data_IF_132904534080
#
_entry.id   IF_132904534080
#
_cell.length_a   1.000
_cell.length_b   1.000
_cell.length_c   1.000
_cell.angle_alpha   90.00
_cell.angle_beta   90.00
_cell.angle_gamma   90.00
#
_symmetry.space_group_name_H-M   'P 1'
#
loop_
_entity.id
_entity.type
_entity.pdbx_description
1 polymer ?
#
# COMPACT_ATOMS: atom_id res chain seq x y z
N UNK A 1 3.45 22.66 0.44
CA UNK A 1 2.09 22.77 -0.24
C UNK A 1 1.11 21.36 0.20
N UNK A 2 1.99 20.57 -0.28
CA UNK A 2 1.19 19.01 0.03
C UNK A 2 1.12 18.74 1.85
N UNK A 3 2.04 18.70 2.07
CA UNK A 3 1.55 18.40 3.87
C UNK A 3 1.09 19.55 4.60
N UNK A 4 0.70 20.70 4.04
CA UNK A 4 -0.39 21.40 4.71
C UNK A 4 -1.75 20.82 4.84
N UNK A 5 -2.02 20.38 2.97
CA UNK A 5 -2.83 20.31 2.34
C UNK A 5 -3.66 18.97 3.35
N UNK A 6 -2.95 18.44 3.47
CA UNK A 6 -2.72 16.73 4.33
C UNK A 6 -2.75 16.77 5.83
N UNK A 7 -2.44 18.12 6.78
CA UNK A 7 -2.61 18.31 7.96
C UNK A 7 -3.96 18.95 8.15
N UNK A 8 -4.64 20.00 7.56
CA UNK A 8 -5.32 20.66 7.66
C UNK A 8 -7.12 20.42 6.82
N UNK A 9 -7.29 18.96 7.74
CA UNK A 9 -8.19 18.10 7.28
C UNK A 9 -9.37 18.87 7.79
N UNK A 10 -10.05 20.03 8.49
CA UNK A 10 -10.95 20.91 8.95
C UNK A 10 -10.83 21.96 7.83
N UNK A 11 -9.96 22.09 7.13
CA UNK A 11 -10.11 22.75 5.62
C UNK A 11 -10.29 21.88 4.35
N UNK A 12 -9.68 20.80 4.70
CA UNK A 12 -9.69 20.45 3.62
C UNK A 12 -9.96 18.69 3.59
N UNK A 13 -11.47 18.42 3.32
CA UNK A 13 -12.16 16.90 3.79
C UNK A 13 -11.67 16.06 2.90
N UNK A 14 -11.70 14.98 2.92
CA UNK A 14 -11.68 13.34 2.61
C UNK A 14 -12.75 12.69 2.11
N UNK A 15 -13.66 13.52 2.47
CA UNK A 15 -15.13 12.86 2.77
C UNK A 15 -15.93 12.54 1.18
N UNK A 16 -15.63 13.27 0.19
CA UNK A 16 -15.93 13.62 -1.12
C UNK A 16 -14.58 12.79 -2.57
N UNK A 17 -13.71 11.65 -1.79
CA UNK A 17 -13.23 10.52 -2.16
C UNK A 17 -11.92 11.29 -2.45
N UNK A 18 -10.83 9.95 -2.17
CA UNK A 18 -9.24 10.76 -2.22
C UNK A 18 -8.81 10.45 -3.48
N UNK A 19 -9.67 9.68 -4.47
CA UNK A 19 -9.48 9.60 -5.75
C UNK A 19 -9.74 10.94 -7.03
N UNK A 20 -9.62 11.13 -7.82
CA UNK A 20 -9.74 12.08 -9.04
C UNK A 20 -11.03 11.13 -9.01
N UNK A 21 -11.69 10.00 -9.75
CA UNK A 21 -13.11 9.43 -9.97
C UNK A 21 -12.46 9.53 -11.81
N UNK A 22 -13.51 8.94 -12.10
CA UNK A 22 -13.86 8.88 -13.59
C UNK A 22 -14.55 10.16 -14.05
N UNK A 23 -13.71 11.17 -15.46
CA UNK A 23 -14.61 11.39 -16.13
C UNK A 23 -16.18 11.10 -16.42
N UNK A 24 -16.91 11.81 -16.22
CA UNK A 24 -18.48 11.36 -16.53
C UNK A 24 -18.76 10.44 -16.03
N UNK A 25 -18.62 10.47 -14.57
CA UNK A 25 -19.31 8.94 -13.51
C UNK A 25 -20.48 9.16 -13.28
N UNK A 26 -21.42 9.65 -13.56
CA UNK A 26 -22.87 9.47 -13.69
C UNK A 26 -23.72 8.72 -14.42
N UNK A 27 -22.86 7.47 -14.28
CA UNK A 27 -24.19 6.17 -14.50
C UNK A 27 -25.03 5.99 -13.37
N UNK A 28 -26.06 6.05 -13.40
CA UNK A 28 -26.91 5.28 -12.25
C UNK A 28 -26.27 3.81 -11.53
N UNK A 29 -25.59 3.06 -12.23
CA UNK A 29 -24.85 2.07 -11.88
C UNK A 29 -23.53 2.33 -11.22
N UNK A 30 -23.25 3.00 -11.03
CA UNK A 30 -22.26 3.74 -9.71
C UNK A 30 -22.77 3.99 -8.89
N UNK A 31 -23.89 4.77 -8.76
CA UNK A 31 -24.89 5.23 -7.81
C UNK A 31 -25.23 4.24 -6.65
N UNK A 32 -25.22 3.37 -7.18
CA UNK A 32 -25.70 2.08 -6.21
C UNK A 32 -24.86 1.22 -6.22
N UNK A 33 -23.65 1.48 -6.49
CA UNK A 33 -22.13 0.38 -6.15
C UNK A 33 -21.40 1.43 -4.87
N UNK A 34 -21.86 2.25 -3.93
CA UNK A 34 -20.59 3.04 -3.30
C UNK A 34 -20.62 2.58 -1.93
N UNK A 35 -18.65 2.11 -1.97
CA UNK A 35 -18.40 1.90 -0.36
C UNK A 35 -17.88 2.94 0.57
N UNK A 36 -17.93 2.83 1.32
CA UNK A 36 -17.60 3.69 2.12
C UNK A 36 -16.46 3.04 3.24
N UNK A 37 -15.73 3.52 2.95
CA UNK A 37 -14.26 3.71 4.16
C UNK A 37 -13.43 4.84 4.94
N UNK A 38 -13.15 4.14 6.25
CA UNK A 38 -12.29 5.76 7.04
C UNK A 38 -11.32 6.19 5.94
N UNK A 39 -10.47 6.36 5.48
CA UNK A 39 -9.62 6.88 4.34
C UNK A 39 -10.20 7.95 3.75
N UNK A 40 -11.61 7.61 3.51
CA UNK A 40 -12.67 9.04 2.48
C UNK A 40 -13.81 9.12 3.61
N UNK A 41 -13.24 9.79 5.15
CA UNK A 41 -14.01 9.87 6.26
C UNK A 41 -13.19 11.06 6.75
N UNK A 42 -13.86 12.26 7.68
CA UNK A 42 -13.47 13.18 8.05
C UNK A 42 -14.08 12.59 9.86
N UNK A 43 -13.27 13.46 10.80
CA UNK A 43 -13.60 13.03 11.72
C UNK A 43 -14.97 13.79 12.60
N UNK A 44 -15.83 12.83 13.10
CA UNK A 44 -15.41 11.71 14.47
C UNK A 44 -15.39 10.31 13.91
N UNK A 45 -16.00 10.50 12.86
CA UNK A 45 -15.82 8.86 12.26
C UNK A 45 -15.01 8.21 11.71
N UNK A 46 -14.09 8.64 11.11
CA UNK A 46 -12.81 8.45 10.97
C UNK A 46 -12.19 7.95 12.03
N UNK A 47 -11.99 8.53 13.18
CA UNK A 47 -11.15 8.92 13.99
C UNK A 47 -11.56 7.28 14.93
N UNK A 48 -12.83 7.06 15.02
CA UNK A 48 -13.74 5.56 15.61
C UNK A 48 -13.09 4.53 15.08
N UNK A 49 -13.53 4.48 13.76
CA UNK A 49 -13.08 3.02 12.76
C UNK A 49 -11.29 2.91 12.79
N UNK A 50 -10.76 3.89 12.39
CA UNK A 50 -9.56 3.85 12.31
C UNK A 50 -8.74 3.45 13.79
N UNK A 51 -9.41 3.84 15.08
CA UNK A 51 -8.99 3.24 16.25
C UNK A 51 -9.39 1.68 16.50
N UNK A 52 -9.81 1.09 15.62
CA UNK A 52 -10.52 -0.05 16.18
C UNK A 52 -9.71 -1.09 15.42
N UNK A 53 -9.39 -0.84 14.18
CA UNK A 53 -8.11 -2.22 13.74
C UNK A 53 -6.64 -1.47 13.91
N UNK A 54 -6.48 -0.02 14.67
CA UNK A 54 -4.88 0.30 14.19
C UNK A 54 -4.23 -0.47 15.38
N UNK A 55 -4.76 -1.11 16.47
CA UNK A 55 -3.75 -2.39 17.38
C UNK A 55 -3.07 -3.46 16.60
N UNK A 56 -3.31 -3.87 15.49
CA UNK A 56 -3.10 -4.95 14.32
C UNK A 56 -1.31 -4.24 14.31
N UNK A 57 -1.20 -3.22 13.75
CA UNK A 57 0.29 -2.77 13.58
C UNK A 57 0.38 -2.00 15.01
N UNK A 58 0.02 -2.02 15.97
CA UNK A 58 0.86 -1.55 17.32
C UNK A 58 2.51 -1.96 17.66
N UNK A 59 3.05 -1.30 17.88
CA UNK A 59 5.02 -2.16 18.17
C UNK A 59 4.67 -3.48 18.88
N UNK A 60 3.68 -3.69 19.68
CA UNK A 60 3.65 -5.33 20.67
C UNK A 60 3.55 -6.57 19.46
N UNK A 61 2.68 -5.92 18.39
CA UNK A 61 2.07 -6.50 17.36
C UNK A 61 3.69 -6.91 16.43
N UNK A 62 3.59 -5.95 16.18
CA UNK A 62 5.03 -5.70 15.02
C UNK A 62 5.94 -7.16 15.68
N UNK A 63 6.56 -6.41 16.93
CA UNK A 63 7.48 -7.47 17.28
C UNK A 63 7.47 -8.80 17.09
N UNK A 64 6.12 -8.86 17.38
CA UNK A 64 5.19 -10.55 17.38
C UNK A 64 5.35 -11.33 15.38
N UNK A 65 5.13 -10.34 14.81
CA UNK A 65 5.56 -10.32 13.29
C UNK A 65 6.95 -10.40 12.68
N UNK A 66 8.04 -10.10 13.07
CA UNK A 66 8.91 -9.61 12.75
C UNK A 66 9.71 -11.32 12.38
N UNK A 67 9.61 -12.60 13.20
CA UNK A 67 10.27 -13.90 12.79
C UNK A 67 9.12 -14.24 11.60
N UNK A 68 7.87 -14.13 11.94
CA UNK A 68 7.02 -14.34 10.84
C UNK A 68 6.91 -13.97 9.57
N UNK A 69 7.86 -12.65 9.45
CA UNK A 69 7.80 -12.07 8.35
C UNK A 69 9.37 -12.46 7.74
N UNK A 70 10.41 -12.75 8.53
CA UNK A 70 11.36 -13.90 8.16
C UNK A 70 11.72 -15.11 7.74
N UNK A 71 10.67 -15.80 8.45
CA UNK A 71 11.16 -17.26 8.19
C UNK A 71 9.94 -17.53 6.63
N UNK A 72 8.83 -16.74 6.47
CA UNK A 72 8.35 -16.56 5.11
C UNK A 72 9.33 -15.84 3.93
N UNK A 73 9.54 -14.70 3.79
CA UNK A 73 10.62 -14.16 3.40
C UNK A 73 11.93 -15.10 2.80
N UNK A 74 12.08 -15.83 3.87
CA UNK A 74 13.47 -16.84 3.87
C UNK A 74 12.99 -18.20 2.66
N UNK A 75 11.55 -18.41 3.03
CA UNK A 75 10.85 -19.56 2.16
C UNK A 75 10.76 -19.64 0.98
N UNK A 76 10.04 -18.21 0.98
CA UNK A 76 9.79 -18.07 -0.75
C UNK A 76 11.20 -17.72 -1.33
N UNK A 77 12.28 -17.14 -0.86
CA UNK A 77 13.46 -16.90 -1.64
C UNK A 77 14.29 -18.21 -1.45
N UNK A 78 14.15 -19.36 -0.98
CA UNK A 78 14.82 -20.63 -1.00
C UNK A 78 14.14 -21.51 -1.59
N UNK A 79 12.58 -21.07 -2.40
CA UNK A 79 11.84 -22.30 -3.18
C UNK A 79 11.87 -21.57 -4.57
N UNK A 80 12.52 -20.06 -5.16
CA UNK A 80 13.20 -19.38 -6.64
C UNK A 80 14.22 -20.52 -7.01
N UNK A 81 13.92 -20.17 -8.53
CA UNK A 81 14.46 -20.65 -9.61
C UNK A 81 16.07 -20.30 -9.23
N UNK A 82 16.99 -20.94 -9.75
CA UNK A 82 18.22 -20.86 -9.42
C UNK A 82 18.98 -20.75 -11.31
N UNK A 83 19.67 -19.59 -11.21
CA UNK A 83 20.26 -19.60 -13.26
C UNK A 83 19.12 -19.94 -14.41
N UNK A 84 17.53 -19.11 -14.04
CA UNK A 84 16.63 -19.28 -14.69
C UNK A 84 15.98 -17.74 -14.23
N UNK A 85 15.74 -17.56 -16.02
CA UNK A 85 14.48 -15.87 -15.59
C UNK A 85 13.33 -16.56 -15.17
N UNK A 86 12.95 -15.60 -14.39
CA UNK A 86 11.40 -15.80 -13.50
C UNK A 86 10.69 -14.25 -13.77
N UNK A 87 9.25 -14.38 -12.83
CA UNK A 87 9.00 -13.14 -12.49
C UNK A 87 8.64 -12.72 -11.33
N UNK A 88 9.59 -11.96 -10.84
CA UNK A 88 9.80 -11.53 -9.70
C UNK A 88 8.36 -10.55 -8.63
N UNK A 89 8.03 -10.17 -9.49
CA UNK A 89 6.47 -9.51 -9.04
C UNK A 89 5.27 -10.50 -8.20
N UNK A 90 4.97 -11.54 -9.48
CA UNK A 90 4.57 -12.58 -8.65
C UNK A 90 5.19 -13.91 -7.52
N UNK A 91 6.44 -14.26 -8.02
CA UNK A 91 7.29 -15.67 -7.43
C UNK A 91 7.16 -14.49 -5.74
N UNK A 92 7.95 -13.21 -5.66
CA UNK A 92 8.43 -12.61 -4.58
C UNK A 92 7.25 -11.67 -3.77
N UNK A 93 6.71 -10.57 -4.86
CA UNK A 93 6.38 -9.24 -4.37
C UNK A 93 4.84 -9.48 -3.79
N UNK A 94 4.28 -10.50 -4.34
CA UNK A 94 2.82 -10.52 -4.48
C UNK A 94 2.34 -11.98 -3.29
N UNK A 95 3.67 -12.63 -3.01
CA UNK A 95 3.66 -13.95 -2.21
C UNK A 95 3.64 -13.98 -1.04
N UNK A 96 4.93 -12.61 -0.95
CA UNK A 96 5.03 -12.01 0.76
C UNK A 96 3.75 -11.42 1.17
N UNK A 97 3.32 -10.30 0.23
CA UNK A 97 2.21 -9.63 0.85
C UNK A 97 1.07 -9.86 0.87
N UNK A 98 0.74 -11.04 0.21
CA UNK A 98 -0.51 -12.07 0.30
C UNK A 98 -0.44 -12.88 1.46
N UNK A 99 0.43 -13.36 1.66
CA UNK A 99 0.77 -14.04 3.06
C UNK A 99 0.89 -13.04 4.15
N UNK A 100 1.41 -12.24 4.38
CA UNK A 100 0.95 -11.28 5.31
C UNK A 100 -0.06 -10.97 5.48
N UNK A 101 -0.80 -10.55 4.57
CA UNK A 101 -2.21 -10.04 4.60
C UNK A 101 -3.25 -11.29 5.58
N UNK A 102 -3.03 -12.64 4.61
CA UNK A 102 -3.56 -13.49 5.31
C UNK A 102 -3.48 -13.62 6.74
N UNK A 103 -2.41 -13.44 7.71
CA UNK A 103 -1.80 -13.31 8.77
C UNK A 103 -2.46 -11.77 9.60
N UNK A 104 -3.02 -10.63 8.87
CA UNK A 104 -3.31 -9.75 9.53
C UNK A 104 -4.68 -9.93 9.30
N UNK A 105 -5.34 -10.79 8.49
CA UNK A 105 -6.97 -10.75 8.57
C UNK A 105 -7.11 -12.22 9.18
N UNK A 106 -6.18 -12.82 10.11
CA UNK A 106 -6.59 -14.52 9.88
C UNK A 106 -7.38 -15.21 9.03
N UNK A 107 -6.98 -14.66 8.00
CA UNK A 107 -7.52 -15.67 6.41
C UNK A 107 -7.24 -16.49 6.19
N UNK A 108 -7.89 -17.62 5.87
CA UNK A 108 -7.73 -19.18 5.34
C UNK A 108 -6.53 -18.69 4.45
N UNK A 109 -5.23 -19.79 4.34
CA UNK A 109 -3.94 -19.45 3.95
C UNK A 109 -4.05 -20.10 2.27
N UNK A 110 -5.08 -21.37 2.55
CA UNK A 110 -5.18 -21.83 1.17
C UNK A 110 -5.86 -20.53 -0.08
N UNK A 111 -6.52 -19.81 0.47
CA UNK A 111 -7.49 -18.79 -0.09
C UNK A 111 -6.46 -17.63 -0.44
N UNK A 112 -5.86 -17.07 0.21
CA UNK A 112 -4.68 -15.99 0.05
C UNK A 112 -5.09 -15.39 -1.13
N UNK A 113 -4.56 -15.70 -2.42
CA UNK A 113 -4.60 -15.10 -3.29
C UNK A 113 -5.63 -14.39 -3.99
N UNK A 114 -6.66 -14.50 -3.32
CA UNK A 114 -8.37 -14.11 -3.60
C UNK A 114 -8.24 -12.48 -3.32
N UNK A 115 -7.54 -12.35 -1.86
CA UNK A 115 -7.01 -11.16 -1.41
C UNK A 115 -6.24 -10.07 -2.59
N UNK A 116 -5.26 -10.39 -3.10
CA UNK A 116 -4.87 -9.80 -4.43
C UNK A 116 -5.72 -9.72 -5.65
N UNK A 117 -6.42 -10.59 -5.78
CA UNK A 117 -7.28 -10.73 -7.04
C UNK A 117 -8.64 -9.63 -6.17
N UNK A 118 -8.91 -9.70 -5.22
CA UNK A 118 -9.88 -8.78 -5.01
C UNK A 118 -9.09 -7.19 -4.77
N UNK A 119 -7.78 -6.86 -4.80
CA UNK A 119 -7.20 -5.55 -4.73
C UNK A 119 -6.82 -5.30 -5.45
N UNK A 120 -6.61 -5.84 -6.94
CA UNK A 120 -5.78 -5.38 -7.88
C UNK A 120 -7.46 -5.17 -9.07
N UNK A 121 -8.63 -5.75 -8.87
CA UNK A 121 -9.72 -5.46 -9.05
C UNK A 121 -10.45 -4.24 -8.74
N UNK A 122 -10.05 -3.87 -7.09
CA UNK A 122 -10.83 -2.82 -6.61
C UNK A 122 -9.76 -1.43 -7.09
N UNK A 123 -8.59 -1.75 -7.27
CA UNK A 123 -7.84 -0.44 -7.97
C UNK A 123 -7.44 -0.26 -9.33
N UNK A 124 -8.16 -1.27 -10.24
CA UNK A 124 -7.98 -1.34 -11.83
C UNK A 124 -9.24 -0.18 -12.05
N UNK A 125 -8.11 0.79 -12.73
CA UNK A 125 -8.54 1.89 -13.98
C UNK A 125 -9.40 1.32 -14.95
N UNK A 126 -9.53 2.61 -15.87
CA UNK A 126 -9.91 2.75 -16.77
C UNK A 126 -9.27 1.75 -17.69
N UNK A 127 -9.62 0.98 -19.01
CA UNK A 127 -8.74 0.37 -19.84
C UNK A 127 -7.87 -0.99 -19.42
N UNK A 128 -7.84 -1.27 -17.68
CA UNK A 128 -7.37 -2.48 -17.20
C UNK A 128 -8.50 -3.94 -18.12
N UNK A 129 -9.03 -3.62 -18.95
CA UNK A 129 -10.03 -4.88 -19.01
C UNK A 129 -10.95 -5.15 -18.76
N UNK A 130 -10.76 -5.34 -17.23
CA UNK A 130 -12.11 -5.20 -15.96
C UNK A 130 -13.18 -4.26 -16.30
N UNK A 131 -14.44 -5.33 -16.61
CA UNK A 131 -15.77 -4.04 -16.94
C UNK A 131 -16.09 -3.60 -15.20
N UNK A 132 -17.22 -2.68 -15.57
CA UNK A 132 -18.22 -2.40 -14.24
C UNK A 132 -18.46 -3.37 -13.57
N UNK A 133 -19.53 -4.41 -14.39
CA UNK A 133 -20.17 -6.06 -13.96
C UNK A 133 -19.39 -6.60 -13.29
N UNK A 134 -18.24 -6.76 -14.01
CA UNK A 134 -17.21 -8.11 -13.11
C UNK A 134 -16.23 -7.48 -12.14
N UNK A 135 -16.06 -6.03 -12.14
CA UNK A 135 -15.83 -5.51 -10.78
C UNK A 135 -16.51 -5.97 -9.46
N UNK A 136 -17.94 -5.63 -9.99
CA UNK A 136 -19.29 -5.61 -8.79
C UNK A 136 -19.03 -7.16 -8.56
N UNK A 137 -19.25 -7.97 -9.53
CA UNK A 137 -19.30 -9.31 -8.92
C UNK A 137 -18.19 -9.65 -8.30
N UNK A 138 -17.05 -9.51 -8.58
CA UNK A 138 -16.14 -9.70 -7.83
C UNK A 138 -15.69 -9.19 -6.60
N UNK A 139 -16.20 -8.09 -6.36
CA UNK A 139 -16.31 -7.34 -4.96
C UNK A 139 -17.57 -7.51 -3.95
N UNK A 140 -18.45 -8.16 -4.82
CA UNK A 140 -19.72 -8.27 -3.97
C UNK A 140 -19.18 -9.93 -3.44
N UNK A 141 -18.67 -10.98 -4.29
CA UNK A 141 -17.49 -12.32 -3.88
C UNK A 141 -16.97 -11.89 -2.42
N UNK A 142 -16.26 -11.19 -2.86
CA UNK A 142 -14.81 -10.63 -1.17
C UNK A 142 -16.28 -10.35 -0.06
N UNK A 143 -17.08 -9.33 -0.21
CA UNK A 143 -18.45 -9.19 0.64
C UNK A 143 -18.52 -10.42 1.36
N UNK A 144 -19.38 -11.00 0.34
CA UNK A 144 -19.95 -12.37 0.59
C UNK A 144 -18.50 -13.50 1.35
N UNK A 145 -17.37 -13.70 0.99
CA UNK A 145 -16.36 -14.12 1.50
C UNK A 145 -16.40 -13.78 3.14
N UNK A 146 -16.17 -12.64 3.25
CA UNK A 146 -15.24 -12.03 4.33
C UNK A 146 -17.06 -11.98 5.63
N UNK A 147 -18.51 -11.90 5.06
CA UNK A 147 -19.44 -12.19 5.60
C UNK A 147 -19.28 -13.21 6.71
N UNK A 148 -19.01 -14.38 6.13
CA UNK A 148 -18.58 -15.54 6.39
C UNK A 148 -17.96 -15.74 7.03
N UNK A 149 -16.45 -15.24 7.60
CA UNK A 149 -15.40 -14.85 8.04
C UNK A 149 -15.86 -13.98 10.17
N UNK A 150 -16.55 -12.50 9.06
CA UNK A 150 -17.19 -12.19 10.05
C UNK A 150 -18.02 -12.60 10.98
N UNK A 151 -18.80 -13.72 10.60
CA UNK A 151 -20.26 -14.62 11.74
C UNK A 151 -19.37 -15.64 12.10
N UNK A 152 -19.14 -15.97 11.71
CA UNK A 152 -17.47 -17.18 12.69
C UNK A 152 -17.12 -16.08 13.64
N UNK A 153 -16.40 -14.79 13.51
CA UNK A 153 -15.68 -14.19 14.48
C UNK A 153 -16.51 -13.41 15.79
N UNK A 154 -17.92 -13.66 15.06
CA UNK A 154 -18.48 -12.74 16.32
C UNK A 154 -19.41 -13.36 17.43
N UNK A 155 -19.20 -15.22 16.85
CA UNK A 155 -19.53 -16.17 17.55
C UNK A 155 -18.00 -16.58 18.96
N UNK A 156 -16.46 -15.88 18.65
CA UNK A 156 -15.36 -16.59 19.40
C UNK A 156 -14.73 -15.27 20.03
N UNK A 157 -14.09 -15.68 20.99
CA UNK A 157 -13.19 -14.47 21.80
C UNK A 157 -12.49 -13.76 20.77
N UNK A 158 -12.59 -12.16 21.41
CA UNK A 158 -11.79 -11.31 20.57
C UNK A 158 -10.63 -11.64 20.47
N UNK A 159 -9.87 -11.71 19.34
CA UNK A 159 -9.19 -11.60 18.88
C UNK A 159 -7.70 -10.80 18.17
N UNK A 160 -6.75 -10.57 18.02
CA UNK A 160 -5.95 -9.80 17.44
C UNK A 160 -5.75 -9.43 15.91
N UNK A 161 -6.63 -10.25 14.90
CA UNK A 161 -6.50 -10.36 13.70
C UNK A 161 -7.69 -9.27 13.47
N UNK A 162 -7.67 -8.34 11.81
CA UNK A 162 -8.44 -7.55 11.36
C UNK A 162 -9.73 -7.82 11.43
N UNK A 163 -10.22 -9.13 11.21
CA UNK A 163 -11.69 -8.78 10.99
C UNK A 163 -12.21 -9.29 12.35
N UNK A 164 -11.32 -10.02 13.07
CA UNK A 164 -11.73 -9.93 14.77
C UNK A 164 -12.26 -9.00 15.49
N UNK A 165 -10.88 -7.97 15.35
CA UNK A 165 -10.90 -6.41 15.45
C UNK A 165 -12.34 -5.63 14.70
N UNK A 166 -12.92 -5.94 13.85
CA UNK A 166 -13.82 -5.13 13.49
C UNK A 166 -15.21 -5.53 13.77
N UNK A 167 -15.60 -7.20 13.74
CA UNK A 167 -16.46 -7.72 14.13
C UNK A 167 -16.77 -7.49 15.78
N UNK A 168 -16.05 -7.15 16.85
CA UNK A 168 -16.53 -6.68 18.22
C UNK A 168 -15.72 -5.86 18.39
N UNK A 169 -15.56 -4.62 17.41
CA UNK A 169 -15.38 -3.49 17.72
C UNK A 169 -16.27 -2.27 18.21
N UNK A 170 -16.55 -2.04 19.09
CA UNK A 170 -18.13 -1.03 20.00
C UNK A 170 -18.81 -0.02 18.48
N UNK A 171 -17.58 0.77 17.60
CA UNK A 171 -18.15 1.28 16.46
C UNK A 171 -18.39 0.73 15.11
N UNK A 172 -17.72 -0.32 14.85
CA UNK A 172 -17.41 -1.04 13.54
C UNK A 172 -18.42 -2.27 13.73
N UNK A 173 -18.97 -3.28 14.79
CA UNK A 173 -19.96 -4.24 14.86
C UNK A 173 -20.99 -3.96 14.41
N UNK A 174 -21.59 -3.10 13.88
CA UNK A 174 -22.67 -2.58 13.73
C UNK A 174 -22.89 -1.52 11.96
N UNK A 175 -21.75 -1.83 11.33
CA UNK A 175 -21.25 -1.02 10.15
C UNK A 175 -22.42 -1.93 8.94
N UNK A 176 -22.74 -0.89 8.60
CA UNK A 176 -23.56 -1.01 6.94
C UNK A 176 -22.81 -2.33 6.19
N UNK A 177 -23.13 -3.33 5.32
CA UNK A 177 -22.32 -4.14 4.50
C UNK A 177 -21.59 -3.48 3.42
N UNK A 178 -21.57 -2.48 2.83
CA UNK A 178 -20.97 -1.96 1.67
C UNK A 178 -20.16 -0.84 2.68
N UNK A 179 -20.28 -0.74 3.91
CA UNK A 179 -19.19 0.11 4.63
C UNK A 179 -18.00 -0.76 5.07
N UNK A 180 -18.67 -1.86 5.23
CA UNK A 180 -17.59 -3.11 5.86
C UNK A 180 -17.10 -3.59 4.69
N UNK A 181 -17.48 -4.18 3.46
CA UNK A 181 -16.62 -4.23 2.45
C UNK A 181 -15.35 -3.02 1.63
N UNK A 182 -16.22 -1.47 1.87
CA UNK A 182 -15.22 -0.80 1.94
C UNK A 182 -13.59 -0.93 2.57
N UNK A 183 -14.19 -1.11 4.06
CA UNK A 183 -13.13 -1.04 4.83
C UNK A 183 -12.36 -2.15 4.91
N UNK A 184 -12.52 -3.32 4.15
CA UNK A 184 -12.06 -4.25 3.97
C UNK A 184 -11.02 -4.02 2.75
N UNK A 185 -11.39 -3.59 1.80
CA UNK A 185 -10.84 -3.36 0.16
C UNK A 185 -9.63 -2.12 0.89
N UNK A 186 -10.06 -1.18 1.54
CA UNK A 186 -8.99 -0.23 2.33
C UNK A 186 -7.87 -1.41 2.57
N UNK A 187 -8.33 -2.12 3.50
CA UNK A 187 -7.08 -2.24 4.40
C UNK A 187 -6.08 -3.43 3.46
N UNK A 188 -7.01 -4.51 2.70
CA UNK A 188 -6.45 -5.54 1.77
C UNK A 188 -5.98 -4.41 0.25
N UNK A 189 -5.72 -3.00 -0.15
CA UNK A 189 -5.17 -2.44 -0.97
C UNK A 189 -4.11 -2.08 -0.64
N UNK A 190 -4.38 -1.38 1.08
CA UNK A 190 -3.12 -0.72 1.74
C UNK A 190 -2.08 -1.55 2.23
N UNK A 191 -2.43 -2.70 2.39
CA UNK A 191 -1.33 -3.94 3.05
C UNK A 191 -0.74 -4.63 1.37
N UNK A 192 -1.34 -4.35 0.47
CA UNK A 192 -0.81 -5.32 -0.61
C UNK A 192 -0.34 -4.46 -1.81
N UNK A 193 -1.00 -3.46 -2.30
CA UNK A 193 -0.80 -2.82 -3.55
C UNK A 193 0.95 -1.49 -3.02
N UNK A 194 0.74 -1.36 -2.20
CA UNK A 194 2.18 -0.23 -2.00
C UNK A 194 3.43 -1.06 -1.36
N UNK A 195 3.04 -2.36 -0.69
CA UNK A 195 3.96 -3.15 0.23
C UNK A 195 5.07 -4.13 -1.37
N UNK A 196 3.91 -4.40 -2.06
CA UNK A 196 4.62 -5.51 -3.30
C UNK A 196 5.12 -4.47 -4.12
N UNK A 197 4.65 -3.21 -4.72
CA UNK A 197 5.50 -2.08 -5.57
C UNK A 197 6.31 -1.36 -5.10
N UNK A 198 6.77 -1.95 -3.60
CA UNK A 198 8.00 -1.26 -2.91
C UNK A 198 8.83 -2.21 -3.13
N UNK A 199 8.66 -3.59 -3.14
CA UNK A 199 9.16 -4.53 -3.15
C UNK A 199 9.98 -4.58 -4.54
N UNK A 200 8.96 -4.46 -5.18
CA UNK A 200 9.67 -4.72 -6.72
C UNK A 200 10.69 -3.67 -7.53
N UNK A 201 9.85 -2.35 -6.36
CA UNK A 201 10.06 -1.55 -6.83
C UNK A 201 11.98 -1.19 -6.78
N UNK A 202 12.71 -1.49 -5.07
CA UNK A 202 13.61 -1.37 -4.85
C UNK A 202 14.60 -2.50 -5.44
N UNK A 203 14.33 -3.51 -6.49
CA UNK A 203 14.59 -4.37 -6.85
C UNK A 203 15.33 -3.82 -8.55
N UNK A 204 14.69 -3.33 -8.90
CA UNK A 204 14.27 -2.13 -10.36
C UNK A 204 15.34 -0.98 -9.67
N UNK A 205 15.23 -0.11 -8.78
CA UNK A 205 16.34 0.61 -8.52
C UNK A 205 17.45 0.42 -8.37
N UNK A 206 17.85 -0.78 -7.46
CA UNK A 206 19.06 -0.92 -7.28
C UNK A 206 19.92 -1.51 -8.82
N UNK A 207 19.23 -2.28 -9.84
CA UNK A 207 19.77 -2.35 -11.18
C UNK A 207 19.67 -1.20 -11.91
N UNK A 208 18.90 -0.29 -11.38
CA UNK A 208 19.01 1.07 -12.37
C UNK A 208 20.45 1.77 -12.18
N UNK A 209 21.02 2.06 -10.81
CA UNK A 209 21.84 2.13 -9.76
C UNK A 209 23.05 1.64 -9.67
N UNK A 210 23.89 0.60 -10.57
CA UNK A 210 24.80 -0.71 -9.67
C UNK A 210 25.82 -0.05 -8.98
N UNK A 211 26.10 1.27 -8.68
CA UNK A 211 26.72 1.68 -8.18
C UNK A 211 26.57 1.94 -6.36
N UNK A 212 24.92 2.31 -5.98
CA UNK A 212 24.08 2.13 -5.26
C UNK A 212 23.69 0.73 -4.72
N UNK A 213 23.96 -0.68 -5.69
CA UNK A 213 23.82 -2.09 -5.77
C UNK A 213 25.14 -1.82 -4.72
N UNK A 214 26.40 -1.83 -5.54
CA UNK A 214 27.63 -2.16 -5.18
C UNK A 214 27.79 -2.09 -3.25
N UNK A 215 27.40 -0.19 -3.50
CA UNK A 215 27.43 0.42 -2.19
C UNK A 215 26.80 -0.64 -0.95
N UNK A 216 25.62 -1.31 -1.40
CA UNK A 216 24.41 -1.64 -0.54
C UNK A 216 25.08 -3.32 -0.02
N UNK A 217 26.11 -3.83 -1.13
CA UNK A 217 26.64 -5.42 -0.86
C UNK A 217 27.82 -5.25 -0.26
N UNK A 218 28.67 -4.07 -0.05
CA UNK A 218 29.86 -4.19 0.91
C UNK A 218 29.27 -3.54 2.04
N UNK A 219 28.38 -2.57 2.14
CA UNK A 219 27.82 -2.70 3.78
C UNK A 219 26.01 -2.77 3.84
N UNK A 220 25.92 -4.00 4.07
CA UNK A 220 24.55 -4.22 4.65
C UNK A 220 23.66 -3.29 5.71
N UNK A 221 24.83 -3.18 6.28
CA UNK A 221 24.32 -1.97 7.46
C UNK A 221 23.37 -0.86 7.29
N UNK A 222 23.80 -0.67 5.33
CA UNK A 222 22.71 0.59 4.85
C UNK A 222 21.36 0.26 4.41
N UNK A 223 20.93 -0.95 5.08
CA UNK A 223 19.92 -1.80 4.64
C UNK A 223 18.35 -0.96 5.48
N UNK A 224 18.59 -0.10 6.41
CA UNK A 224 17.69 0.65 7.64
C UNK A 224 17.59 2.03 6.76
N UNK A 225 18.69 2.43 6.23
CA UNK A 225 18.46 3.59 5.23
C UNK A 225 18.21 3.96 4.04
N UNK A 226 18.52 2.94 3.42
CA UNK A 226 18.13 2.13 1.65
C UNK A 226 16.19 2.49 2.06
N UNK A 227 16.04 1.85 2.97
CA UNK A 227 14.45 1.53 3.11
C UNK A 227 13.32 2.63 2.89
N UNK A 228 13.72 3.68 3.71
CA UNK A 228 12.86 4.90 2.96
C UNK A 228 13.43 5.58 1.67
N UNK A 229 14.49 5.47 1.81
CA UNK A 229 14.78 6.05 -0.48
C UNK A 229 14.11 5.28 -1.12
N UNK A 230 13.89 3.82 -1.15
CA UNK A 230 12.91 3.30 -1.93
C UNK A 230 11.63 3.63 -1.95
N UNK A 231 11.43 4.12 -0.73
CA UNK A 231 9.59 3.96 -0.83
C UNK A 231 9.34 5.33 -1.40
N UNK A 232 10.62 6.37 -1.30
CA UNK A 232 10.66 7.38 -1.74
C UNK A 232 10.80 7.69 -2.98
N UNK A 233 11.43 6.75 -3.83
CA UNK A 233 11.71 7.15 -5.20
C UNK A 233 10.75 6.00 -5.66
N UNK A 234 9.94 4.60 -5.44
CA UNK A 234 9.11 4.18 -5.86
C UNK A 234 7.55 5.06 -5.51
N UNK A 235 7.40 5.73 -4.70
CA UNK A 235 6.04 6.30 -4.64
C UNK A 235 5.24 5.33 -5.13
N UNK A 236 4.39 4.42 -4.06
CA UNK A 236 3.28 3.59 -4.69
C UNK A 236 2.73 4.07 -5.42
N UNK A 237 1.66 5.24 -4.01
CA UNK A 237 0.45 6.07 -4.73
C UNK A 237 1.12 7.21 -5.18
N UNK A 238 0.67 7.45 -6.91
CA UNK A 238 0.90 9.08 -7.26
C UNK A 238 0.63 10.22 -6.17
N UNK A 239 -0.63 9.70 -6.56
CA UNK A 239 -1.44 11.49 -5.32
C UNK A 239 -2.62 10.96 -4.64
N UNK A 240 -2.97 11.68 -3.35
CA UNK A 240 -3.97 11.63 -2.88
C UNK A 240 -4.98 13.05 -2.79
N UNK A 241 -6.50 13.36 -2.95
CA UNK A 241 -6.95 14.06 -3.04
C UNK A 241 -7.96 14.32 -2.33
N UNK A 242 -8.21 15.78 -1.87
CA UNK A 242 -8.64 16.76 -0.84
C UNK A 242 -10.04 17.23 -1.48
N UNK A 243 -11.28 17.62 -1.45
CA UNK A 243 -11.90 18.65 -1.14
C UNK A 243 -12.31 19.69 -0.14
N UNK A 244 -12.05 21.45 -0.73
CA UNK A 244 -11.54 22.18 -0.15
C UNK A 244 -13.11 22.81 0.91
N UNK A 245 -13.21 23.11 2.02
CA UNK A 245 -14.61 22.91 2.59
C UNK A 245 -15.18 24.52 2.57
N UNK A 246 -13.78 25.05 2.71
CA UNK A 246 -13.95 26.58 3.03
C UNK A 246 -13.13 27.46 1.39
N UNK A 247 -13.12 28.83 1.26
CA UNK A 247 -12.66 29.71 0.53
C UNK A 247 -11.06 29.89 1.05
N UNK A 248 -9.80 29.67 1.10
CA UNK A 248 -8.66 29.92 1.33
C UNK A 248 -7.71 30.31 0.24
N UNK A 249 -6.65 30.73 1.36
CA UNK A 249 -5.76 30.57 0.16
C UNK A 249 -4.42 29.49 0.67
N UNK A 250 -3.98 29.06 -0.71
CA UNK A 250 -2.57 28.14 -0.59
C UNK A 250 -1.92 28.43 -1.58
N UNK A 251 -0.07 28.95 -0.76
CA UNK A 251 0.54 29.61 -1.29
C UNK A 251 0.46 30.78 -2.25
N UNK A 252 -0.35 31.78 -1.99
CA UNK A 252 -1.06 33.08 -2.67
C UNK A 252 -2.06 33.08 -3.90
N UNK A 253 -2.37 30.84 -3.93
CA UNK A 253 -3.72 30.94 -5.10
C UNK A 253 -4.84 30.38 -4.51
N UNK A 254 -5.81 31.24 -4.49
CA UNK A 254 -7.33 31.50 -4.13
C UNK A 254 -7.43 29.81 -4.54
N UNK A 255 -8.23 29.33 -3.39
CA UNK A 255 -8.68 27.96 -3.51
C UNK A 255 -10.16 28.33 -3.13
N UNK A 256 -11.30 28.11 -4.20
CA UNK A 256 -12.66 28.08 -3.73
C UNK A 256 -13.19 26.89 -2.67
N UNK A 257 -14.16 26.86 -1.91
CA UNK A 257 -15.14 25.51 -1.81
C UNK A 257 -15.57 24.68 -2.87
N UNK A 258 -15.33 23.78 -2.18
CA UNK A 258 -15.91 22.72 -3.15
C UNK A 258 -14.34 22.26 -4.06
N UNK A 259 -13.04 23.00 -4.42
CA UNK A 259 -12.49 22.75 -5.29
C UNK A 259 -11.67 21.51 -5.12
N UNK A 260 -11.28 20.50 -5.85
CA UNK A 260 -10.23 19.55 -5.74
C UNK A 260 -8.85 19.95 -5.99
N UNK A 261 -8.25 19.27 -4.92
CA UNK A 261 -6.59 19.92 -4.61
C UNK A 261 -5.74 18.26 -5.18
N UNK A 262 -5.40 18.23 -5.70
CA UNK A 262 -4.60 17.16 -5.42
C UNK A 262 -2.41 16.92 -5.52
N UNK A 263 -2.90 16.32 -3.94
CA UNK A 263 -1.38 15.93 -3.40
C UNK A 263 -0.72 15.02 -4.43
N UNK A 264 -0.04 15.37 -5.37
CA UNK A 264 0.92 14.37 -5.87
C UNK A 264 1.97 14.19 -5.35
N UNK A 265 2.48 13.12 -4.74
CA UNK A 265 3.54 12.41 -3.81
C UNK A 265 4.26 12.23 -4.53
N UNK A 266 3.97 11.82 -5.67
CA UNK A 266 5.31 11.65 -6.94
C UNK A 266 6.09 12.86 -7.12
N UNK A 267 5.15 14.20 -7.31
CA UNK A 267 6.10 15.11 -8.00
C UNK A 267 6.83 15.88 -6.44
N UNK A 268 6.09 15.69 -5.24
CA UNK A 268 6.66 15.84 -4.24
C UNK A 268 7.84 15.40 -3.43
N UNK A 269 8.02 14.30 -3.96
CA UNK A 269 9.10 13.22 -3.61
C UNK A 269 10.22 13.89 -4.58
N UNK A 270 9.76 14.47 -4.90
CA UNK A 270 11.14 14.57 -6.41
C UNK A 270 11.45 16.04 -6.29
N UNK A 271 10.41 17.12 -5.22
CA UNK A 271 10.91 18.50 -5.13
C UNK A 271 12.08 19.20 -4.92
N UNK A 272 13.31 19.42 -5.39
CA UNK A 272 14.20 19.74 -5.44
C UNK A 272 14.61 21.30 -4.68
N UNK A 273 13.53 21.85 -4.22
CA UNK A 273 13.34 22.74 -3.02
C UNK A 273 13.68 21.97 -1.83
N UNK A 274 12.87 20.88 -1.80
CA UNK A 274 13.31 20.44 -0.22
C UNK A 274 14.41 19.09 0.00
N UNK A 275 14.70 18.15 -1.18
CA UNK A 275 15.28 16.97 -1.49
C UNK A 275 16.33 17.65 -1.72
N UNK A 276 17.52 17.41 -1.60
CA UNK A 276 18.87 17.28 -2.45
C UNK A 276 18.79 16.58 -3.45
N UNK A 277 19.42 16.57 -4.81
CA UNK A 277 19.93 15.99 -5.46
C UNK A 277 18.36 15.12 -5.52
N UNK A 278 17.20 15.47 -5.83
CA UNK A 278 16.17 14.40 -5.81
C UNK A 278 15.54 13.45 -7.04
N UNK A 279 16.16 13.67 -8.26
CA UNK A 279 16.51 12.62 -9.14
C UNK A 279 17.43 11.62 -9.48
N UNK A 280 18.20 11.67 -8.46
CA UNK A 280 19.15 10.30 -7.71
C UNK A 280 19.05 9.23 -6.45
N UNK A 281 18.92 7.46 -7.10
CA UNK A 281 18.63 6.95 -5.82
C UNK A 281 19.75 6.83 -5.01
N UNK A 282 19.72 7.19 -3.95
CA UNK A 282 20.73 7.49 -2.89
C UNK A 282 20.52 6.59 -1.57
N UNK A 283 21.17 5.52 -1.27
CA UNK A 283 20.46 4.38 -0.53
C UNK A 283 20.82 5.04 0.99
N UNK A 284 21.75 5.83 1.12
CA UNK A 284 22.00 6.45 2.54
C UNK A 284 21.72 8.01 2.80
N UNK A 285 20.99 8.03 1.84
CA UNK A 285 20.13 9.59 2.01
C UNK A 285 19.94 10.73 3.31
N UNK A 286 20.49 11.37 3.28
CA UNK A 286 20.28 12.20 4.52
C UNK A 286 18.64 13.02 4.72
N UNK A 287 18.05 12.32 5.71
CA UNK A 287 16.48 12.22 6.16
C UNK A 287 15.57 11.79 4.86
N UNK A 288 16.26 10.68 4.24
CA UNK A 288 15.09 9.99 3.17
C UNK A 288 13.85 9.58 4.07
N UNK A 289 13.48 9.85 5.39
CA UNK A 289 12.33 9.38 5.90
C UNK A 289 11.29 10.29 5.58
N UNK A 290 11.86 11.67 5.21
CA UNK A 290 10.96 12.81 5.11
C UNK A 290 10.48 13.00 3.95
N UNK A 291 10.08 11.47 3.21
CA UNK A 291 9.30 11.56 1.99
C UNK A 291 7.94 11.45 2.71
N UNK A 292 6.57 11.88 1.58
CA UNK A 292 5.75 12.28 1.37
C UNK A 292 4.96 10.78 1.43
N UNK A 293 5.38 9.75 0.91
CA UNK A 293 4.38 8.19 0.77
C UNK A 293 3.48 7.72 1.14
N UNK A 294 3.75 8.07 3.14
CA UNK A 294 3.12 7.83 3.94
C UNK A 294 2.05 9.02 3.95
N UNK A 295 1.86 10.12 3.90
CA UNK A 295 1.00 11.10 3.94
C UNK A 295 1.42 11.38 4.94
N UNK A 296 0.26 12.44 5.83
CA UNK A 296 0.35 13.53 6.94
C UNK A 296 -0.52 13.57 7.38
N UNK A 297 -0.82 13.96 8.60
CA UNK A 297 -2.30 14.57 9.07
C UNK A 297 -2.71 13.04 9.95
N UNK A 298 -4.19 13.25 10.25
CA UNK A 298 -5.46 12.15 10.58
C UNK A 298 -5.11 10.81 9.57
N UNK A 299 -4.85 11.28 8.13
CA UNK A 299 -4.66 9.74 6.97
C UNK A 299 -3.29 9.33 6.90
N UNK A 300 -2.47 10.08 7.95
CA UNK A 300 -0.86 8.89 7.89
C UNK A 300 -1.14 7.85 7.39
N UNK A 301 -0.46 6.89 7.08
CA UNK A 301 -0.53 5.44 6.87
C UNK A 301 -0.27 5.07 8.29
N UNK A 302 -1.35 4.11 8.37
CA UNK A 302 -1.24 3.06 9.80
C UNK A 302 -0.48 2.12 9.34
N UNK A 303 -0.16 1.42 8.42
CA UNK A 303 1.07 0.30 8.48
C UNK A 303 2.38 1.21 8.02
N UNK A 304 2.71 2.21 7.92
CA UNK A 304 4.09 2.99 7.38
C UNK A 304 5.32 1.47 7.93
N UNK A 305 5.21 1.51 9.55
CA UNK A 305 6.33 0.64 10.12
C UNK A 305 6.45 -0.75 10.03
N UNK A 306 5.12 -1.61 9.80
CA UNK A 306 5.10 -3.02 8.74
C UNK A 306 5.64 -2.54 7.45
N UNK A 307 5.52 -1.98 6.69
CA UNK A 307 5.54 -1.72 5.47
C UNK A 307 7.13 -1.72 5.68
N UNK A 308 7.93 -0.95 6.15
CA UNK A 308 9.47 -0.47 6.24
C UNK A 308 9.55 -1.95 6.50
N UNK A 309 9.40 -2.74 7.73
CA UNK A 309 9.45 -3.86 8.17
C UNK A 309 9.92 -4.95 7.38
N UNK A 310 8.91 -5.28 6.69
CA UNK A 310 8.84 -5.74 5.70
C UNK A 310 9.99 -6.00 4.32
N UNK A 311 9.87 -4.93 4.03
CA UNK A 311 10.91 -4.24 3.27
C UNK A 311 11.97 -4.71 3.68
N UNK A 312 12.93 -4.20 5.12
CA UNK A 312 14.10 -4.28 6.18
C UNK A 312 14.39 -6.04 5.64
N UNK A 313 13.31 -6.74 6.20
CA UNK A 313 13.68 -8.39 6.37
C UNK A 313 13.60 -8.71 4.90
N UNK A 314 13.16 -8.70 4.09
CA UNK A 314 13.07 -9.36 2.48
C UNK A 314 15.02 -8.87 1.89
N UNK A 315 15.38 -7.59 1.90
CA UNK A 315 16.57 -7.07 1.79
C UNK A 315 17.75 -7.77 2.43
N UNK A 316 17.56 -8.02 4.00
CA UNK A 316 18.31 -8.71 4.53
C UNK A 316 18.63 -10.29 4.18
N UNK A 317 17.30 -11.27 3.75
CA UNK A 317 16.96 -11.98 3.42
C UNK A 317 17.44 -12.27 1.94
N UNK A 318 17.68 -11.51 1.25
CA UNK A 318 18.34 -11.16 -0.06
C UNK A 318 19.56 -11.02 0.06
N UNK A 319 20.26 -10.55 0.64
CA UNK A 319 21.64 -10.15 1.03
C UNK A 319 22.31 -11.70 1.39
N UNK A 320 21.93 -12.52 2.70
CA UNK A 320 21.88 -13.68 3.18
C UNK A 320 22.45 -14.57 1.63
N UNK A 321 21.50 -14.90 0.90
CA UNK A 321 21.24 -15.67 -0.36
C UNK A 321 21.85 -15.42 -1.26
N UNK A 322 21.97 -14.08 -2.56
CA UNK A 322 22.33 -13.95 -3.61
C UNK A 322 23.44 -12.82 -3.20
N UNK A 323 24.00 -12.86 -4.42
CA UNK A 323 25.02 -11.61 -4.51
C UNK A 323 24.01 -10.71 -5.51
N UNK A 324 23.17 -10.98 -6.28
CA UNK A 324 22.90 -10.09 -7.18
C UNK A 324 21.20 -10.55 -7.43
N UNK A 325 20.42 -10.05 -7.20
CA UNK A 325 19.23 -9.99 -7.65
C UNK A 325 19.31 -9.02 -9.44
N UNK A 326 19.26 -9.59 -10.58
CA UNK A 326 19.57 -9.57 -11.84
C UNK A 326 18.41 -9.07 -12.34
N UNK A 327 17.99 -7.94 -12.80
CA UNK A 327 16.70 -7.45 -13.48
C UNK A 327 17.08 -7.73 -15.17
N UNK A 328 16.47 -8.87 -15.69
CA UNK A 328 16.60 -9.37 -17.15
C UNK A 328 16.27 -8.83 -18.45
N UNK A 329 14.92 -7.85 -18.41
CA UNK A 329 13.93 -7.30 -19.18
C UNK A 329 13.11 -6.19 -18.92
N UNK A 330 12.62 -5.72 -19.30
CA UNK A 330 11.72 -4.41 -19.29
C UNK A 330 10.68 -4.70 -18.15
N UNK A 331 10.81 -4.04 -17.19
CA UNK A 331 9.23 -4.22 -16.45
C UNK A 331 7.75 -3.87 -16.96
N UNK A 332 6.79 -4.67 -16.82
CA UNK A 332 5.63 -4.41 -17.18
C UNK A 332 5.26 -3.20 -16.20
N UNK A 333 4.71 -2.35 -16.43
CA UNK A 333 4.11 -1.32 -15.28
C UNK A 333 2.49 -1.90 -15.30
N UNK A 334 1.85 -1.46 -13.78
CA UNK A 334 0.08 -1.54 -13.59
C UNK A 334 -0.34 0.01 -14.11
N UNK A 335 -1.17 -0.36 -15.37
CA UNK A 335 -2.18 0.76 -16.05
C UNK A 335 -2.71 1.15 -15.02
N UNK A 336 -2.38 2.54 -14.33
CA UNK A 336 -3.06 3.15 -13.25
C UNK A 336 -2.59 4.68 -13.09
N UNK A 337 -3.07 5.81 -12.97
CA UNK A 337 -2.95 7.16 -12.34
C UNK A 337 -2.74 7.06 -10.95
N UNK A 338 -3.04 6.08 -10.17
CA UNK A 338 -2.99 6.13 -8.89
C UNK A 338 -1.77 5.65 -8.80
N UNK A 339 -1.79 4.16 -8.82
CA UNK A 339 -1.13 3.26 -8.61
C UNK A 339 0.13 3.02 -8.87
N UNK A 340 1.26 3.47 -8.67
CA UNK A 340 2.35 3.46 -9.23
C UNK A 340 3.07 2.51 -9.16
N UNK A 341 2.62 1.02 -9.90
CA UNK A 341 3.72 -0.30 -9.85
C UNK A 341 3.78 -1.14 -10.91
N UNK A 342 3.96 -2.67 -10.65
CA UNK A 342 4.48 -3.20 -11.45
C UNK A 342 3.53 -4.38 -11.32
N UNK A 343 3.53 -4.99 -12.84
CA UNK A 343 2.51 -6.40 -13.16
C UNK A 343 3.72 -7.67 -13.61
N UNK A 344 4.41 -6.82 -14.04
CA UNK A 344 5.42 -7.84 -14.04
C UNK A 344 7.57 -7.36 -13.91
N UNK A 345 8.09 -8.40 -13.41
CA UNK A 345 9.20 -7.80 -13.38
C UNK A 345 10.41 -9.18 -13.56
N UNK A 346 10.57 -9.15 -14.78
CA UNK A 346 11.98 -10.84 -14.79
C UNK A 346 13.12 -10.31 -14.46
N UNK A 347 13.50 -10.97 -13.54
CA UNK A 347 14.69 -11.68 -12.58
C UNK A 347 15.11 -12.94 -12.98
N UNK A 348 16.38 -12.47 -12.96
CA UNK A 348 17.50 -13.49 -12.41
C UNK A 348 18.08 -13.89 -11.23
N UNK A 349 18.48 -15.09 -10.05
CA UNK A 349 19.28 -15.20 -9.15
C UNK A 349 20.96 -15.13 -9.83
N UNK A 350 21.68 -14.48 -8.61
CA UNK A 350 23.21 -15.06 -8.56
C UNK A 350 22.97 -15.11 -7.32
N UNK A 351 23.48 -16.57 -7.48
CA UNK A 351 23.66 -16.99 -5.57
C UNK A 351 25.11 -16.37 -4.99
N UNK A 352 25.34 -16.62 -3.67
CA UNK A 352 26.74 -15.76 -3.18
C UNK A 352 27.84 -16.95 -3.34
#
# INVERSE_FOLDING_TARGET
>A
DIMYVDKHHELFSSEAGITLGLPNSRSKERENFQTSNFIAMDPPKHDVQRATVAPVVAPSNLANLESTIRERAGAILDSLPIDEEFDWVDAVSIELTTQMLATLFDFPFEDRRLLTRWSDVATAGPGNGISAEQRRTELLECLAYFTRLWNERVNEAPKGDLISMLAHGKDTRDMAPMEFLGNLILLIVGGNDTTRNSISGGVLALNQHPDQYQKLRDNPDLIPKMIPEIIRWQTPLAYMRRTALVDTLLNGKKIKTGDKLLMWYVSGNRDGSVIDQPDNFIIDRPNARHHLSFGFGIHRCMGNRLAEMQLRIVWEEILKRFHTVEVTGTPERTYSTFVKGYTKLPVRLHPR
#
